data_IF_183352186953
#
_entry.id   IF_183352186953
#
_cell.length_a   1.000
_cell.length_b   1.000
_cell.length_c   1.000
_cell.angle_alpha   90.00
_cell.angle_beta   90.00
_cell.angle_gamma   90.00
#
_symmetry.space_group_name_H-M   'P 1'
#
loop_
_entity.id
_entity.type
_entity.pdbx_description
1 polymer ?
#
# COMPACT_ATOMS: atom_id res chain seq x y z
N UNK A 1 20.30 62.83 12.31
CA UNK A 1 21.08 64.15 11.89
C UNK A 1 21.83 64.78 13.24
N UNK A 2 23.35 64.71 13.49
CA UNK A 2 24.05 65.76 14.23
C UNK A 2 24.49 66.66 13.59
N UNK A 3 23.92 67.62 14.41
CA UNK A 3 24.05 69.14 14.01
C UNK A 3 25.31 69.67 14.57
N UNK A 4 26.61 70.07 14.23
CA UNK A 4 27.24 70.86 14.91
C UNK A 4 27.54 72.32 13.77
N UNK A 5 27.62 73.79 14.57
CA UNK A 5 27.66 75.31 14.53
C UNK A 5 27.98 75.41 12.80
N UNK A 6 28.76 75.03 12.21
CA UNK A 6 28.49 74.49 10.64
C UNK A 6 27.88 74.59 9.82
N UNK A 7 26.66 74.14 10.11
CA UNK A 7 25.74 73.19 9.24
C UNK A 7 25.64 71.94 9.19
N UNK A 8 24.34 71.27 8.42
CA UNK A 8 24.47 69.86 8.20
C UNK A 8 25.46 69.85 6.93
N UNK A 9 26.55 68.61 7.01
CA UNK A 9 27.34 67.58 6.23
C UNK A 9 26.24 67.08 5.09
N UNK A 10 27.00 67.24 3.90
CA UNK A 10 26.63 66.80 3.08
C UNK A 10 25.89 64.96 3.25
N UNK A 11 25.14 64.63 2.73
CA UNK A 11 24.66 63.06 2.65
C UNK A 11 25.18 62.23 2.05
N UNK A 12 25.77 61.03 2.32
CA UNK A 12 26.23 60.09 2.14
C UNK A 12 24.78 58.71 1.78
N UNK A 13 24.75 58.64 0.84
CA UNK A 13 24.10 57.53 0.36
C UNK A 13 24.53 56.66 0.24
N UNK A 14 23.77 55.19 0.86
CA UNK A 14 24.16 53.61 0.78
C UNK A 14 23.98 53.08 -0.31
N UNK A 15 24.40 52.26 -0.65
CA UNK A 15 24.09 51.00 -1.88
C UNK A 15 22.35 50.75 -1.32
N UNK A 16 22.03 50.19 -2.66
CA UNK A 16 20.56 50.06 -2.72
C UNK A 16 20.14 48.61 -2.04
N UNK A 17 19.66 48.50 -1.12
CA UNK A 17 19.29 46.74 -0.79
C UNK A 17 17.91 46.72 -0.81
N UNK A 18 17.73 45.34 -1.44
CA UNK A 18 16.09 45.07 -1.60
C UNK A 18 15.85 44.61 -0.08
N UNK A 19 14.95 44.84 0.54
CA UNK A 19 14.31 44.42 1.75
C UNK A 19 13.01 43.59 1.71
N UNK A 20 14.24 42.21 1.84
CA UNK A 20 13.36 40.76 1.50
C UNK A 20 12.71 40.20 2.73
N UNK A 21 11.53 39.77 3.15
CA UNK A 21 11.23 38.53 4.08
C UNK A 21 12.46 37.73 4.36
N UNK A 22 12.61 37.57 6.06
CA UNK A 22 13.97 36.83 6.29
C UNK A 22 14.09 35.17 5.72
N UNK A 23 12.68 35.09 5.39
CA UNK A 23 12.70 33.76 4.57
C UNK A 23 11.47 33.19 4.11
N UNK A 24 11.36 31.96 3.22
CA UNK A 24 11.00 31.74 2.23
C UNK A 24 10.41 30.88 2.77
N UNK A 25 9.12 30.15 1.74
CA UNK A 25 8.16 28.84 1.95
C UNK A 25 8.99 27.76 1.81
N UNK A 26 8.93 26.39 2.37
CA UNK A 26 9.95 25.51 2.63
C UNK A 26 10.27 24.50 0.83
N UNK A 27 11.38 24.00 0.36
CA UNK A 27 11.08 23.06 -0.71
C UNK A 27 9.73 21.94 -0.43
N UNK A 28 9.80 21.21 -1.93
CA UNK A 28 8.42 20.10 -1.56
C UNK A 28 9.28 19.18 -0.53
N UNK A 29 8.01 18.57 -0.15
CA UNK A 29 8.16 17.03 0.76
C UNK A 29 9.27 16.20 -0.35
N UNK A 30 9.68 14.62 0.13
CA UNK A 30 10.45 13.93 -0.35
C UNK A 30 9.66 12.72 -0.20
N UNK A 31 9.86 11.27 -1.31
CA UNK A 31 9.65 10.74 -0.75
C UNK A 31 8.58 9.87 -0.67
N UNK A 32 7.69 10.54 -0.72
CA UNK A 32 6.08 10.03 -0.62
C UNK A 32 5.53 8.37 -1.01
N UNK A 33 4.76 7.91 0.32
CA UNK A 33 4.81 6.52 -0.18
C UNK A 33 3.78 6.28 0.48
N UNK A 34 2.84 5.06 -0.20
CA UNK A 34 1.67 5.18 0.43
C UNK A 34 1.60 3.26 0.97
N UNK A 35 1.09 3.12 2.57
CA UNK A 35 1.40 1.95 2.72
C UNK A 35 -0.31 1.74 3.54
N UNK A 36 -0.17 0.30 3.98
CA UNK A 36 -1.47 0.02 4.85
C UNK A 36 -2.78 0.52 4.03
N UNK A 37 -2.71 -0.30 3.01
CA UNK A 37 -3.89 0.22 2.11
C UNK A 37 -4.71 -1.02 2.48
N UNK A 38 -6.29 0.14 2.58
CA UNK A 38 -7.53 -0.92 2.93
C UNK A 38 -8.49 -0.55 1.82
N UNK A 39 -9.99 -0.90 1.96
CA UNK A 39 -10.77 -0.15 0.84
C UNK A 39 -11.49 1.23 1.46
N UNK A 40 -11.03 1.78 2.87
CA UNK A 40 -11.90 2.64 3.19
C UNK A 40 -10.39 3.85 3.44
N UNK A 41 -9.65 3.59 3.35
CA UNK A 41 -8.10 4.24 3.90
C UNK A 41 -6.62 3.80 3.34
N UNK A 42 -5.76 4.79 3.36
CA UNK A 42 -4.48 4.52 2.97
C UNK A 42 -3.82 5.24 4.00
N UNK A 43 -2.59 4.61 4.76
CA UNK A 43 -1.47 5.40 5.31
C UNK A 43 -0.62 6.14 4.63
N UNK A 44 -0.20 7.14 4.45
CA UNK A 44 0.79 8.36 3.52
C UNK A 44 2.17 8.40 4.37
N UNK A 45 3.63 7.88 4.16
CA UNK A 45 4.83 8.58 4.72
C UNK A 45 5.68 9.14 4.11
N UNK A 46 6.37 10.16 4.32
CA UNK A 46 6.62 11.29 3.76
C UNK A 46 8.27 11.15 4.13
N UNK A 47 9.01 12.00 3.41
CA UNK A 47 10.31 12.37 4.40
C UNK A 47 10.25 14.65 3.99
N UNK A 48 11.37 15.03 4.90
CA UNK A 48 10.78 16.03 5.26
C UNK A 48 11.63 17.04 3.84
N UNK A 49 11.50 17.94 3.40
CA UNK A 49 12.14 19.16 2.44
C UNK A 49 13.98 19.26 2.82
N UNK A 50 14.14 19.26 1.84
CA UNK A 50 15.60 20.07 1.96
C UNK A 50 15.99 21.07 2.27
N UNK A 51 15.13 21.91 2.48
CA UNK A 51 14.81 23.29 3.19
C UNK A 51 13.50 23.77 3.59
N UNK A 52 14.22 24.36 4.89
CA UNK A 52 12.56 24.75 5.43
C UNK A 52 12.47 26.51 5.16
N UNK A 53 13.36 27.15 4.06
CA UNK A 53 13.37 28.50 3.76
C UNK A 53 13.86 29.35 4.83
N UNK A 54 14.58 29.08 6.14
CA UNK A 54 14.89 30.17 7.23
C UNK A 54 13.86 29.60 7.87
N UNK A 55 12.67 29.33 8.25
CA UNK A 55 12.26 29.18 9.12
C UNK A 55 11.32 27.76 9.81
N UNK A 56 10.80 27.30 10.55
CA UNK A 56 10.83 25.50 11.23
C UNK A 56 9.46 25.65 10.69
N UNK A 57 9.45 24.43 10.14
CA UNK A 57 8.17 23.31 9.26
C UNK A 57 6.98 23.52 10.54
N UNK A 58 6.01 24.12 10.69
CA UNK A 58 4.87 24.21 11.47
C UNK A 58 3.99 22.94 11.04
N UNK A 59 3.68 22.32 9.95
CA UNK A 59 3.77 21.18 9.57
C UNK A 59 3.76 21.02 8.04
N UNK A 60 2.71 19.64 7.79
CA UNK A 60 2.24 19.18 6.39
C UNK A 60 0.66 19.16 5.84
N UNK A 61 0.61 19.46 4.76
CA UNK A 61 -0.68 19.50 4.10
C UNK A 61 -1.03 18.19 2.88
N UNK A 62 -1.66 17.67 3.02
CA UNK A 62 -2.15 16.60 2.18
C UNK A 62 -3.15 16.70 1.60
N UNK A 63 -3.51 16.82 0.46
CA UNK A 63 -4.36 16.26 -0.92
C UNK A 63 -4.50 15.22 -1.72
N UNK A 64 -5.52 14.94 -1.91
CA UNK A 64 -5.64 13.40 -2.60
C UNK A 64 -6.61 13.45 -3.70
N UNK A 65 -6.36 13.12 -4.66
CA UNK A 65 -7.23 12.96 -6.14
C UNK A 65 -7.60 11.75 -6.45
N UNK A 66 -9.12 11.58 -6.25
CA UNK A 66 -9.56 10.42 -7.41
C UNK A 66 -9.41 10.29 -9.11
N UNK A 67 -8.64 9.57 -9.65
CA UNK A 67 -8.56 8.89 -10.66
C UNK A 67 -9.84 9.63 -11.87
N UNK A 68 -10.54 9.83 -11.48
CA UNK A 68 -11.54 10.30 -12.74
C UNK A 68 -11.81 12.01 -12.04
N UNK A 69 -11.55 12.19 -11.30
CA UNK A 69 -11.86 13.38 -10.45
C UNK A 69 -10.55 14.42 -11.00
N UNK A 70 -10.54 15.68 -11.87
CA UNK A 70 -9.84 16.67 -11.67
C UNK A 70 -9.62 17.69 -10.88
N UNK A 71 -10.22 17.47 -9.43
CA UNK A 71 -10.40 17.71 -8.22
C UNK A 71 -9.08 17.39 -7.34
N UNK A 72 -8.26 18.23 -6.40
CA UNK A 72 -7.25 17.98 -5.42
C UNK A 72 -8.20 18.06 -4.09
N UNK A 73 -8.36 17.64 -2.92
CA UNK A 73 -9.40 17.43 -2.04
C UNK A 73 -8.19 17.26 -0.73
N UNK A 74 -8.04 18.33 0.04
CA UNK A 74 -7.31 18.21 1.48
C UNK A 74 -8.31 17.35 2.03
N UNK A 75 -7.11 16.78 2.56
CA UNK A 75 -6.99 15.41 3.69
C UNK A 75 -7.35 15.89 5.42
N UNK A 76 -6.37 17.12 5.69
CA UNK A 76 -6.11 17.01 6.84
C UNK A 76 -6.80 18.73 7.08
N UNK A 77 -7.51 18.75 8.16
CA UNK A 77 -8.24 20.27 8.53
C UNK A 77 -7.58 20.97 9.08
N UNK A 78 -5.85 20.71 10.00
CA UNK A 78 -4.82 21.04 10.41
C UNK A 78 -3.45 20.80 9.67
N UNK A 79 -2.48 21.56 9.89
CA UNK A 79 -1.49 21.28 9.88
C UNK A 79 -0.88 19.59 10.47
N UNK A 80 -0.37 18.56 9.87
CA UNK A 80 0.08 17.64 10.74
C UNK A 80 1.67 17.68 10.88
N UNK A 81 2.13 17.86 12.00
CA UNK A 81 3.48 17.68 12.44
C UNK A 81 4.47 16.33 12.22
N UNK A 82 3.87 15.38 12.28
CA UNK A 82 4.34 14.17 11.56
C UNK A 82 4.66 13.79 10.22
N UNK A 83 5.57 13.03 10.25
CA UNK A 83 6.05 12.53 8.37
C UNK A 83 4.83 11.35 7.94
N UNK A 84 3.91 11.27 8.94
CA UNK A 84 2.85 10.26 8.51
C UNK A 84 1.50 10.47 8.55
N UNK A 85 0.48 10.37 7.99
CA UNK A 85 -0.81 10.71 8.29
C UNK A 85 -1.88 9.30 7.24
N UNK A 86 -3.16 9.10 8.47
CA UNK A 86 -3.99 8.16 7.33
C UNK A 86 -4.99 8.80 6.72
N UNK A 87 -5.14 8.96 5.62
CA UNK A 87 -6.38 9.39 4.66
C UNK A 87 -7.69 8.25 4.78
N UNK A 88 -8.63 8.93 5.70
CA UNK A 88 -9.50 7.95 5.44
C UNK A 88 -10.68 7.99 4.90
N UNK A 89 -11.91 7.66 4.71
CA UNK A 89 -13.11 7.60 4.34
C UNK A 89 -13.05 7.43 2.15
N UNK A 90 -12.14 6.62 2.14
CA UNK A 90 -11.95 6.26 0.44
C UNK A 90 -13.01 5.15 0.22
N UNK A 91 -13.18 5.32 -1.01
CA UNK A 91 -14.40 4.23 -1.69
C UNK A 91 -13.71 3.17 -2.21
N UNK A 92 -14.75 1.70 -1.99
CA UNK A 92 -13.70 0.71 -2.02
C UNK A 92 -13.79 0.77 -3.61
N UNK A 93 -12.59 -0.12 -4.21
CA UNK A 93 -12.59 0.23 -5.96
C UNK A 93 -11.82 1.57 -6.59
N UNK A 94 -12.18 2.51 -5.72
CA UNK A 94 -11.77 3.55 -6.67
C UNK A 94 -10.40 3.55 -6.58
N UNK A 95 -9.24 4.42 -7.59
CA UNK A 95 -7.88 5.05 -7.01
C UNK A 95 -7.37 6.38 -7.08
N UNK A 96 -6.67 5.97 -5.97
CA UNK A 96 -6.19 7.60 -5.38
C UNK A 96 -5.01 7.97 -5.71
N UNK A 97 -4.54 9.24 -5.66
CA UNK A 97 -3.33 9.89 -5.87
C UNK A 97 -3.40 10.69 -4.68
N UNK A 98 -1.90 10.90 -4.01
CA UNK A 98 -1.60 11.93 -2.99
C UNK A 98 -0.41 12.78 -2.93
N UNK A 99 -0.89 13.88 -2.54
CA UNK A 99 0.65 14.96 -2.82
C UNK A 99 0.52 15.51 -1.98
N UNK A 100 1.94 16.03 -1.01
CA UNK A 100 2.03 16.56 0.56
C UNK A 100 2.92 17.72 0.15
N UNK A 101 2.56 19.12 1.14
CA UNK A 101 3.29 20.23 1.15
C UNK A 101 3.46 20.16 2.34
N UNK A 102 4.76 20.91 2.52
CA UNK A 102 5.16 21.69 3.72
C UNK A 102 4.81 23.16 4.03
N UNK A 103 4.52 23.25 5.48
CA UNK A 103 4.18 24.76 5.78
C UNK A 103 5.26 25.17 6.98
N UNK A 104 5.60 26.11 6.53
CA UNK A 104 6.37 27.42 7.34
C UNK A 104 5.45 29.31 8.04
N UNK A 105 6.00 29.70 8.68
CA UNK A 105 5.80 31.16 8.99
C UNK A 105 5.31 32.19 7.18
N UNK A 106 6.03 31.81 6.37
CA UNK A 106 5.97 32.25 5.16
C UNK A 106 4.72 31.40 3.90
N UNK A 107 4.00 30.25 4.74
CA UNK A 107 3.05 29.33 4.35
C UNK A 107 3.77 28.08 3.04
N UNK A 108 2.81 27.71 2.50
CA UNK A 108 2.82 26.35 1.73
C UNK A 108 4.61 26.38 0.74
N UNK A 109 4.72 25.34 0.67
CA UNK A 109 5.70 24.99 -0.46
C UNK A 109 5.29 24.34 -1.51
N UNK A 110 5.79 24.31 -2.69
CA UNK A 110 5.19 23.61 -3.87
C UNK A 110 4.61 22.18 -3.31
N UNK A 111 3.62 21.49 -4.03
CA UNK A 111 4.07 19.96 -3.72
C UNK A 111 4.73 18.87 -4.32
N UNK A 112 5.10 17.87 -3.50
CA UNK A 112 5.76 16.70 -3.68
C UNK A 112 5.01 16.34 -4.81
N UNK A 113 6.06 15.27 -5.84
CA UNK A 113 5.63 14.73 -6.69
C UNK A 113 4.30 13.99 -6.46
N UNK A 114 2.98 13.74 -7.21
CA UNK A 114 2.03 12.98 -6.73
C UNK A 114 2.21 11.40 -6.74
N UNK A 115 1.88 10.87 -5.72
CA UNK A 115 1.92 9.34 -5.33
C UNK A 115 1.60 8.56 -6.98
N UNK A 116 1.88 7.03 -7.17
CA UNK A 116 1.16 6.60 -7.91
C UNK A 116 -0.13 6.65 -7.83
N UNK A 117 -1.26 6.21 -8.84
CA UNK A 117 -2.49 5.49 -8.62
C UNK A 117 -3.02 4.38 -7.65
N UNK A 118 -3.83 4.32 -7.11
CA UNK A 118 -3.45 3.50 -5.99
C UNK A 118 -4.83 2.82 -5.97
N UNK A 119 -5.48 1.51 -5.98
CA UNK A 119 -7.11 1.10 -5.55
C UNK A 119 -7.23 1.22 -4.47
N UNK A 120 -8.06 1.92 -3.94
CA UNK A 120 -8.52 1.12 -2.26
C UNK A 120 -9.52 -0.21 -2.57
N UNK A 121 -8.91 -0.98 -2.10
CA UNK A 121 -9.04 -2.36 -2.04
C UNK A 121 -9.05 -2.94 -0.46
N UNK A 122 -9.05 -3.90 0.09
CA UNK A 122 -8.59 -5.06 1.00
C UNK A 122 -7.42 -5.25 0.20
N UNK A 123 -6.45 -5.87 0.97
CA UNK A 123 -5.43 -6.92 0.71
C UNK A 123 -5.77 -8.19 0.77
N UNK A 124 -5.38 -9.01 -0.15
CA UNK A 124 -5.75 -10.59 -0.70
C UNK A 124 -4.48 -11.14 0.25
N UNK A 125 -4.37 -12.28 0.97
CA UNK A 125 -3.69 -13.16 1.10
C UNK A 125 -3.30 -14.77 0.15
N UNK A 126 -3.04 -15.51 0.65
CA UNK A 126 -3.08 -16.88 0.43
C UNK A 126 -3.98 -17.09 1.43
N UNK A 127 -5.04 -18.29 0.68
CA UNK A 127 -5.96 -18.63 1.71
C UNK A 127 -5.40 -19.92 2.65
N UNK A 128 -6.55 -20.25 3.54
CA UNK A 128 -5.28 -21.08 4.50
C UNK A 128 -5.58 -23.01 4.11
N UNK A 129 -5.18 -23.73 4.15
CA UNK A 129 -5.20 -25.09 4.06
C UNK A 129 -6.32 -25.79 4.37
N UNK A 130 -7.23 -26.44 3.20
CA UNK A 130 -8.42 -26.73 3.63
C UNK A 130 -8.33 -28.11 4.88
N UNK A 131 -9.42 -28.45 5.50
CA UNK A 131 -8.96 -29.89 6.16
C UNK A 131 -8.56 -31.06 5.54
N UNK A 132 -7.75 -31.25 6.42
CA UNK A 132 -6.63 -32.64 6.10
C UNK A 132 -8.07 -33.91 5.30
N UNK A 133 -7.18 -33.99 4.17
CA UNK A 133 -8.16 -34.81 2.91
C UNK A 133 -8.44 -36.31 3.67
N UNK A 134 -9.50 -36.49 3.41
CA UNK A 134 -10.36 -38.09 4.00
C UNK A 134 -10.22 -38.83 2.70
N UNK A 135 -9.84 -40.42 3.09
CA UNK A 135 -10.05 -41.05 2.03
C UNK A 135 -11.39 -41.38 2.25
N UNK A 136 -12.24 -41.19 1.24
CA UNK A 136 -13.78 -42.08 0.84
C UNK A 136 -13.93 -43.13 0.55
N UNK A 137 -13.37 -43.53 -0.50
CA UNK A 137 -13.19 -44.66 -1.05
C UNK A 137 -11.77 -45.03 -1.82
N UNK A 138 -11.73 -46.35 -1.59
CA UNK A 138 -10.28 -47.17 -2.32
C UNK A 138 -10.99 -48.30 -3.13
N UNK A 139 -9.85 -48.53 -4.06
CA UNK A 139 -10.07 -50.01 -5.06
C UNK A 139 -8.36 -49.76 -5.68
N UNK A 140 -8.26 -50.93 -5.76
CA UNK A 140 -7.01 -51.44 -6.89
C UNK A 140 -6.20 -50.57 -7.85
N UNK A 141 -7.38 -49.45 -8.15
CA UNK A 141 -6.77 -48.44 -9.76
C UNK A 141 -7.34 -46.98 -9.26
N UNK A 142 -8.19 -46.80 -8.08
CA UNK A 142 -8.57 -45.63 -7.77
C UNK A 142 -8.55 -45.33 -6.18
N UNK A 143 -8.27 -43.61 -5.89
CA UNK A 143 -8.28 -43.77 -4.62
C UNK A 143 -9.83 -42.41 -4.64
N UNK A 144 -10.42 -42.47 -3.95
CA UNK A 144 -11.53 -40.75 -4.05
C UNK A 144 -11.25 -40.10 -2.08
N UNK A 145 -10.71 -39.26 -2.24
CA UNK A 145 -10.80 -38.13 -1.49
C UNK A 145 -11.52 -36.90 -1.44
N UNK A 146 -11.75 -36.86 -0.18
CA UNK A 146 -13.02 -35.06 0.11
C UNK A 146 -12.11 -34.39 1.02
N UNK A 147 -12.48 -33.40 1.27
CA UNK A 147 -12.07 -32.39 2.36
C UNK A 147 -13.28 -31.51 2.24
N UNK A 148 -12.83 -30.62 3.03
CA UNK A 148 -13.78 -28.73 3.37
C UNK A 148 -13.34 -28.14 3.07
N UNK A 149 -13.70 -26.61 2.93
CA UNK A 149 -13.35 -25.16 2.84
C UNK A 149 -12.65 -25.24 3.43
N UNK A 150 -11.17 -24.36 3.31
CA UNK A 150 -10.83 -23.70 4.34
C UNK A 150 -11.75 -22.45 5.27
N UNK A 151 -11.47 -22.37 6.25
CA UNK A 151 -11.85 -21.36 7.68
C UNK A 151 -11.20 -20.26 7.44
N UNK A 152 -10.20 -19.82 6.58
CA UNK A 152 -10.26 -18.25 5.66
C UNK A 152 -9.50 -18.67 4.58
N UNK A 153 -10.11 -17.89 3.66
CA UNK A 153 -9.87 -17.74 2.35
C UNK A 153 -8.98 -16.74 1.50
N UNK A 154 -7.95 -15.66 2.66
CA UNK A 154 -7.56 -14.26 2.18
C UNK A 154 -7.68 -13.69 1.96
N UNK A 155 -9.28 -13.05 2.40
CA UNK A 155 -9.65 -11.85 1.66
C UNK A 155 -10.11 -11.84 0.40
N UNK A 156 -10.23 -13.35 -0.26
CA UNK A 156 -10.40 -13.43 -1.58
C UNK A 156 -10.97 -14.71 -1.88
N UNK A 157 -12.29 -15.23 -2.87
CA UNK A 157 -12.68 -16.05 -2.99
C UNK A 157 -12.52 -17.12 -3.42
N UNK A 158 -12.47 -18.06 -2.86
CA UNK A 158 -11.84 -19.46 -3.53
C UNK A 158 -12.23 -20.18 -4.77
N UNK A 159 -11.37 -19.96 -5.67
CA UNK A 159 -11.70 -20.66 -6.96
C UNK A 159 -11.60 -21.76 -7.29
N UNK A 160 -10.70 -22.75 -6.46
CA UNK A 160 -10.24 -23.81 -6.73
C UNK A 160 -9.55 -24.55 -5.77
N UNK A 161 -9.10 -25.47 -5.83
CA UNK A 161 -8.22 -26.52 -5.17
C UNK A 161 -7.25 -27.05 -6.51
N UNK A 162 -5.97 -27.45 -5.67
CA UNK A 162 -4.53 -28.21 -6.29
C UNK A 162 -4.59 -29.62 -5.48
N UNK A 163 -4.57 -30.68 -5.98
CA UNK A 163 -4.80 -32.04 -5.10
C UNK A 163 -3.25 -32.41 -5.94
N UNK A 164 -2.39 -32.42 -4.95
CA UNK A 164 -0.84 -33.51 -5.45
C UNK A 164 -0.99 -34.68 -4.54
N UNK A 165 -0.09 -35.55 -5.21
CA UNK A 165 0.15 -37.04 -4.29
C UNK A 165 1.51 -37.11 -4.71
N UNK A 166 1.91 -38.29 -3.46
CA UNK A 166 2.91 -38.96 -4.00
C UNK A 166 3.30 -40.64 -3.63
N UNK A 167 4.20 -41.43 -4.14
CA UNK A 167 4.25 -42.45 -3.15
C UNK A 167 4.73 -42.01 -1.97
N UNK A 168 4.65 -43.07 -0.65
CA UNK A 168 5.46 -43.42 0.62
C UNK A 168 6.95 -43.27 0.25
N UNK A 169 7.50 -44.17 -0.74
CA UNK A 169 8.55 -44.06 -1.15
C UNK A 169 9.41 -42.66 -1.66
N UNK A 170 8.60 -41.77 -2.33
CA UNK A 170 9.14 -40.88 -3.04
C UNK A 170 8.99 -39.14 -1.69
N UNK A 171 10.09 -38.50 -2.35
CA UNK A 171 9.83 -37.29 -1.60
C UNK A 171 9.12 -36.30 -2.23
N UNK A 172 9.25 -36.26 -3.43
CA UNK A 172 8.84 -35.17 -4.26
C UNK A 172 6.93 -35.48 -4.75
N UNK A 173 6.30 -34.31 -4.99
CA UNK A 173 4.69 -34.12 -5.12
C UNK A 173 4.78 -34.44 -6.08
N UNK A 174 3.86 -35.65 -7.32
CA UNK A 174 2.88 -35.16 -8.49
C UNK A 174 1.37 -34.45 -8.17
N UNK A 175 1.76 -33.41 -9.38
CA UNK A 175 0.40 -32.70 -8.96
C UNK A 175 -0.66 -33.86 -10.32
N UNK A 176 -1.68 -34.03 -9.48
CA UNK A 176 -3.30 -34.90 -10.06
C UNK A 176 -4.25 -33.92 -10.70
N UNK A 177 -4.02 -32.57 -10.19
CA UNK A 177 -5.23 -31.88 -10.81
C UNK A 177 -5.01 -30.33 -9.86
N UNK A 178 -4.85 -29.29 -10.80
CA UNK A 178 -4.47 -28.13 -10.56
C UNK A 178 -6.09 -26.94 -10.05
N UNK A 179 -6.86 -27.11 -10.68
CA UNK A 179 -8.07 -26.02 -10.90
C UNK A 179 -9.34 -27.04 -10.33
N UNK A 180 -9.45 -27.74 -9.36
CA UNK A 180 -10.43 -28.52 -9.34
C UNK A 180 -11.67 -27.74 -8.30
N UNK A 181 -13.18 -27.40 -8.82
CA UNK A 181 -13.95 -26.52 -8.45
C UNK A 181 -14.53 -27.40 -7.37
N UNK A 182 -14.33 -28.66 -7.05
CA UNK A 182 -15.29 -29.64 -5.46
C UNK A 182 -14.15 -29.79 -4.91
N UNK A 183 -14.96 -30.77 -3.81
CA UNK A 183 -14.53 -30.75 -2.81
C UNK A 183 -14.06 -32.07 -2.65
N UNK A 184 -13.73 -32.63 -3.58
CA UNK A 184 -14.21 -34.50 -3.51
C UNK A 184 -13.05 -34.53 -4.94
N UNK A 185 -12.21 -35.31 -4.93
CA UNK A 185 -11.41 -36.27 -5.98
C UNK A 185 -11.08 -37.20 -6.14
N UNK A 186 -11.08 -38.16 -7.24
CA UNK A 186 -10.76 -39.51 -7.44
C UNK A 186 -9.35 -39.29 -8.28
N UNK A 187 -8.59 -39.65 -7.37
CA UNK A 187 -7.34 -40.66 -8.52
C UNK A 187 -7.14 -41.50 -8.95
N UNK A 188 -7.33 -41.70 -10.64
CA UNK A 188 -7.47 -42.77 -11.03
C UNK A 188 -5.90 -43.19 -11.75
N UNK A 189 -5.89 -44.48 -11.78
CA UNK A 189 -4.52 -45.06 -12.38
C UNK A 189 -3.49 -45.42 -11.66
N UNK A 190 -3.72 -45.54 -10.32
CA UNK A 190 -2.96 -45.89 -9.51
C UNK A 190 -2.53 -47.22 -9.44
N UNK A 191 -0.96 -47.72 -8.86
CA UNK A 191 -0.64 -49.04 -8.75
C UNK A 191 -1.40 -49.79 -7.70
N UNK A 192 -1.12 -50.80 -7.40
CA UNK A 192 -1.90 -51.76 -7.20
C UNK A 192 -1.20 -52.05 -6.38
N UNK A 193 -1.31 -52.26 -4.73
CA UNK A 193 0.03 -52.55 -3.63
C UNK A 193 0.78 -51.30 -3.61
N UNK A 194 0.94 -49.95 -3.71
CA UNK A 194 1.29 -48.65 -3.63
C UNK A 194 0.41 -48.30 -2.87
N UNK A 195 1.61 -47.81 -1.98
CA UNK A 195 1.08 -46.63 -0.89
C UNK A 195 1.26 -45.04 -1.28
N UNK A 196 0.07 -44.41 -1.24
CA UNK A 196 -0.28 -43.00 -1.84
C UNK A 196 -0.15 -42.16 -0.75
N UNK A 197 0.49 -40.38 -0.56
CA UNK A 197 0.32 -39.41 0.24
C UNK A 197 -0.40 -38.78 -0.45
N UNK A 198 -1.96 -38.09 -0.10
CA UNK A 198 -2.26 -36.87 -0.84
C UNK A 198 -2.35 -35.73 0.08
N UNK A 199 -2.25 -34.49 -0.45
CA UNK A 199 -2.45 -32.89 -0.46
C UNK A 199 -3.14 -31.99 -1.00
N UNK A 200 -4.31 -31.42 -0.32
CA UNK A 200 -4.65 -30.31 -0.96
C UNK A 200 -4.43 -28.92 -0.55
N UNK A 201 -4.50 -28.23 -1.54
CA UNK A 201 -4.20 -26.85 -1.52
C UNK A 201 -5.52 -26.35 -2.23
N UNK A 202 -5.83 -25.11 -0.99
CA UNK A 202 -6.72 -24.44 -1.75
C UNK A 202 -6.36 -22.93 -2.41
N UNK A 203 -7.09 -22.50 -3.36
CA UNK A 203 -6.19 -21.88 -4.38
C UNK A 203 -7.18 -20.56 -4.58
N UNK A 204 -6.67 -19.15 -4.53
CA UNK A 204 -7.41 -17.95 -4.77
C UNK A 204 -7.05 -17.19 -5.86
N UNK A 205 -7.02 -16.10 -6.33
CA UNK A 205 -6.93 -15.00 -6.97
C UNK A 205 -5.22 -14.74 -7.08
N UNK A 206 -4.42 -15.36 -5.68
CA UNK A 206 -2.92 -15.08 -5.29
C UNK A 206 -2.38 -16.13 -5.51
N UNK A 207 -2.86 -17.29 -5.44
CA UNK A 207 -2.17 -18.70 -6.07
C UNK A 207 -2.61 -19.82 -5.01
#
# INVERSE_FOLDING_TARGET
>A
MGVNKYGVGEPLESEAVKALDPFTVPTPPKSLEITNVTKESMTLCWARPDSDGGNEISGYVIERREKNSLRWIRVNKKPVYDLRIKSSGLREGCEYEYRVYAENAAGLSLPSDPSPLIKAEDPVFLPSPPSRPKIMDHTRSHITIAWTKPLFDGGGPIIGYTVEYKLTSETDWSTAIQSLRGTEYTAMSLTSGAEYVFRVRSVNKIG
#
